data_IF_143714893015
#
_entry.id   IF_143714893015
#
_cell.length_a   1.000
_cell.length_b   1.000
_cell.length_c   1.000
_cell.angle_alpha   90.00
_cell.angle_beta   90.00
_cell.angle_gamma   90.00
#
_symmetry.space_group_name_H-M   'P 1'
#
loop_
_entity.id
_entity.type
_entity.pdbx_description
1 polymer ?
#
# COMPACT_ATOMS: atom_id res chain seq x y z
N UNK A 1 21.01 19.71 44.79
CA UNK A 1 20.91 21.34 43.44
C UNK A 1 19.77 20.38 42.13
N UNK A 2 18.70 20.41 42.07
CA UNK A 2 17.56 19.92 41.14
C UNK A 2 18.00 21.06 39.76
N UNK A 3 18.34 21.51 38.58
CA UNK A 3 17.68 21.69 38.00
C UNK A 3 16.72 21.92 37.12
N UNK A 4 15.53 22.87 36.87
CA UNK A 4 14.64 22.10 36.12
C UNK A 4 14.98 22.96 34.78
N UNK A 5 15.35 22.83 33.07
CA UNK A 5 15.07 22.86 32.23
C UNK A 5 13.65 22.59 31.90
N UNK A 6 12.68 23.72 32.06
CA UNK A 6 11.82 23.90 30.96
C UNK A 6 11.82 23.44 29.65
N UNK A 7 11.15 22.30 28.95
CA UNK A 7 11.50 22.56 27.14
C UNK A 7 9.81 22.57 27.29
N UNK A 8 9.62 23.95 26.89
CA UNK A 8 8.04 24.44 26.29
C UNK A 8 7.70 23.98 25.15
N UNK A 9 6.71 22.53 25.65
CA UNK A 9 5.65 22.22 24.72
C UNK A 9 4.92 22.80 23.57
N UNK A 10 5.47 22.61 22.59
CA UNK A 10 4.27 22.81 21.06
C UNK A 10 3.19 21.92 21.81
N UNK A 11 1.75 22.88 21.86
CA UNK A 11 0.53 21.95 22.16
C UNK A 11 0.60 20.63 20.60
N UNK A 12 0.63 19.84 20.79
CA UNK A 12 0.68 18.39 20.10
C UNK A 12 -0.38 17.99 20.19
N UNK A 13 -0.88 18.63 18.69
CA UNK A 13 -2.77 18.28 17.89
C UNK A 13 -3.06 16.97 18.50
N UNK A 14 -2.41 16.22 18.64
CA UNK A 14 -2.71 14.49 19.25
C UNK A 14 -1.85 14.25 20.19
N UNK A 15 -1.55 14.75 21.10
CA UNK A 15 -0.50 13.76 22.49
C UNK A 15 0.57 12.91 21.97
N UNK A 16 1.25 12.67 23.36
CA UNK A 16 2.20 11.72 23.11
C UNK A 16 1.44 10.13 22.74
N UNK A 17 1.36 9.59 21.41
CA UNK A 17 0.65 8.45 20.90
C UNK A 17 2.13 7.82 21.01
N UNK A 18 2.33 6.44 21.46
CA UNK A 18 3.15 5.29 21.69
C UNK A 18 3.20 5.47 20.08
N UNK A 19 4.82 4.72 19.62
CA UNK A 19 5.41 4.16 18.30
C UNK A 19 4.01 3.59 17.43
N UNK A 20 3.23 2.82 18.36
CA UNK A 20 2.42 1.56 17.42
C UNK A 20 0.68 2.02 17.71
N UNK A 21 0.44 2.78 18.04
CA UNK A 21 -1.18 3.05 18.75
C UNK A 21 -1.89 3.20 17.49
N UNK A 22 -1.66 2.87 16.49
CA UNK A 22 -2.77 2.35 15.09
C UNK A 22 -2.40 1.02 14.59
N UNK A 23 -1.68 0.09 15.21
CA UNK A 23 -1.19 -0.88 14.30
C UNK A 23 -2.33 -2.31 14.45
N UNK A 24 -3.29 -2.14 13.27
CA UNK A 24 -3.69 -3.35 13.04
C UNK A 24 -4.20 -4.75 12.39
N UNK A 25 -4.03 -5.40 13.16
CA UNK A 25 -3.67 -6.79 12.35
C UNK A 25 -4.89 -7.57 12.08
N UNK A 26 -5.39 -8.16 10.39
CA UNK A 26 -6.19 -8.86 10.49
C UNK A 26 -5.48 -9.98 9.90
N UNK A 27 -6.34 -10.86 10.79
CA UNK A 27 -6.55 -12.58 10.65
C UNK A 27 -7.46 -12.93 9.62
N UNK A 28 -6.88 -13.39 8.32
CA UNK A 28 -7.98 -14.46 7.48
C UNK A 28 -8.05 -16.07 8.08
N UNK A 29 -9.11 -16.23 8.51
CA UNK A 29 -9.05 -17.90 9.07
C UNK A 29 -9.42 -18.44 8.01
N UNK A 30 -9.86 -18.40 6.66
CA UNK A 30 -9.91 -19.22 5.53
C UNK A 30 -8.87 -19.25 4.63
N UNK A 31 -8.15 -20.24 4.26
CA UNK A 31 -7.03 -20.09 3.79
C UNK A 31 -7.53 -20.17 1.77
N UNK A 32 -8.73 -19.86 1.68
CA UNK A 32 -9.63 -19.30 0.46
C UNK A 32 -9.33 -17.98 -0.32
N UNK A 33 -9.96 -17.70 1.61
CA UNK A 33 -9.59 -15.90 1.48
C UNK A 33 -8.50 -15.00 1.35
N UNK A 34 -7.63 -16.10 2.26
CA UNK A 34 -5.80 -15.59 1.74
C UNK A 34 -5.18 -15.61 0.63
N UNK A 35 -5.58 -16.63 -0.56
CA UNK A 35 -5.27 -17.13 -1.56
C UNK A 35 -6.01 -16.00 -2.34
N UNK A 36 -6.81 -16.05 -2.57
CA UNK A 36 -7.89 -14.40 -3.19
C UNK A 36 -7.55 -13.08 -2.75
N UNK A 37 -7.35 -12.01 -1.52
CA UNK A 37 -6.43 -11.62 -1.38
C UNK A 37 -5.22 -11.18 -1.77
N UNK A 38 -4.17 -12.21 -1.99
CA UNK A 38 -2.53 -12.26 -2.36
C UNK A 38 -3.07 -12.19 -3.90
N UNK A 39 -4.11 -12.90 -4.63
CA UNK A 39 -3.73 -12.66 -5.85
C UNK A 39 -4.59 -11.18 -6.24
N UNK A 40 -5.78 -10.40 -5.79
CA UNK A 40 -6.05 -9.23 -5.87
C UNK A 40 -4.73 -8.94 -5.50
N UNK A 41 -3.84 -8.89 -4.45
CA UNK A 41 -2.84 -7.66 -4.46
C UNK A 41 -2.29 -7.78 -5.54
N UNK A 42 -1.40 -9.22 -5.80
CA UNK A 42 -0.64 -9.02 -7.54
C UNK A 42 -1.45 -8.29 -8.67
N UNK A 43 -2.67 -8.39 -8.41
CA UNK A 43 -3.40 -8.12 -9.97
C UNK A 43 -3.60 -6.01 -9.68
N UNK A 44 -3.46 -5.71 -8.24
CA UNK A 44 -3.47 -4.31 -7.84
C UNK A 44 -2.36 -3.41 -8.42
N UNK A 45 -0.89 -3.98 -8.23
CA UNK A 45 0.06 -3.27 -8.56
C UNK A 45 0.14 -2.54 -7.52
N UNK A 46 -0.28 -2.60 -6.27
CA UNK A 46 0.61 -1.92 -5.21
C UNK A 46 1.48 -2.02 -4.34
N UNK A 47 2.32 -1.02 -4.37
CA UNK A 47 3.77 -1.18 -3.78
C UNK A 47 4.17 -1.67 -2.45
N UNK A 48 2.85 -2.29 -1.53
CA UNK A 48 2.92 -3.07 -0.51
C UNK A 48 1.83 -3.52 -0.19
N UNK A 49 1.30 -4.71 0.84
CA UNK A 49 0.08 -5.43 1.24
C UNK A 49 -0.57 -4.06 2.02
N UNK A 50 -0.19 -3.15 2.95
CA UNK A 50 -0.80 -2.43 3.55
C UNK A 50 -1.53 -1.14 3.02
N UNK A 51 -0.76 -0.49 2.12
CA UNK A 51 -1.79 0.34 1.03
C UNK A 51 -2.56 -0.53 0.04
N UNK A 52 -2.68 -1.93 -0.45
CA UNK A 52 -3.80 -2.56 -0.88
C UNK A 52 -4.82 -2.63 -0.33
N UNK A 53 -4.36 -3.38 1.12
CA UNK A 53 -5.69 -3.17 2.13
C UNK A 53 -6.18 -1.77 2.80
N UNK A 54 -5.79 -0.94 2.57
CA UNK A 54 -5.82 0.58 3.03
C UNK A 54 -6.86 1.09 1.90
N UNK A 55 -6.30 0.84 1.10
CA UNK A 55 -7.45 0.96 -0.32
C UNK A 55 -8.46 0.43 -0.64
N UNK A 56 -8.88 -0.53 -0.23
CA UNK A 56 -9.98 -1.66 -0.12
C UNK A 56 -10.62 -0.96 0.98
N UNK A 57 -10.20 -1.14 1.89
CA UNK A 57 -11.22 -0.82 3.65
C UNK A 57 -11.87 0.65 3.32
N UNK A 58 -10.86 1.59 2.97
CA UNK A 58 -11.19 2.84 2.99
C UNK A 58 -12.17 3.13 1.52
N UNK A 59 -12.44 2.13 0.54
CA UNK A 59 -12.92 2.19 -0.44
C UNK A 59 -12.49 2.77 -1.70
N UNK A 60 -10.96 3.47 -1.98
CA UNK A 60 -10.55 4.06 -2.83
C UNK A 60 -10.44 3.36 -4.39
N UNK A 61 -11.00 4.05 -5.08
CA UNK A 61 -11.24 3.59 -6.76
C UNK A 61 -9.84 3.45 -7.01
N UNK A 62 -9.17 2.01 -7.70
CA UNK A 62 -7.99 1.65 -8.71
C UNK A 62 -8.65 1.28 -9.61
N UNK A 63 -7.73 1.45 -11.06
CA UNK A 63 -7.81 1.20 -12.32
C UNK A 63 -7.08 0.08 -12.04
N UNK A 64 -7.42 -0.97 -12.46
CA UNK A 64 -6.52 -1.94 -13.28
C UNK A 64 -6.05 -1.85 -15.19
N UNK A 65 -4.83 -1.15 -15.48
CA UNK A 65 -4.42 -1.29 -16.61
C UNK A 65 -3.34 -2.38 -16.78
N UNK A 66 -4.47 -3.37 -17.04
CA UNK A 66 -3.52 -4.74 -17.72
C UNK A 66 -2.92 -4.85 -19.24
N UNK A 67 -1.45 -4.31 -19.09
CA UNK A 67 -0.89 -4.50 -20.58
C UNK A 67 -0.20 -5.85 -20.45
N UNK A 68 -1.46 -6.17 -21.62
CA UNK A 68 -0.53 -7.42 -22.30
C UNK A 68 0.98 -7.43 -22.97
N UNK A 69 1.58 -8.27 -22.38
CA UNK A 69 3.16 -8.06 -22.29
C UNK A 69 3.31 -8.37 -23.81
N UNK A 70 2.38 -9.60 -24.60
CA UNK A 70 2.83 -9.88 -25.74
C UNK A 70 2.53 -8.66 -26.71
N UNK A 71 1.57 -8.07 -26.53
CA UNK A 71 1.34 -6.57 -27.15
C UNK A 71 2.64 -5.50 -27.26
N UNK A 72 2.59 -5.80 -26.03
CA UNK A 72 3.98 -4.97 -25.86
C UNK A 72 5.28 -5.44 -26.54
N UNK A 73 5.42 -6.32 -26.31
CA UNK A 73 6.64 -7.05 -27.78
C UNK A 73 6.34 -6.65 -29.14
N UNK A 74 5.03 -6.84 -29.08
CA UNK A 74 4.82 -6.91 -30.79
C UNK A 74 5.32 -5.64 -31.56
N UNK A 75 4.68 -4.66 -30.32
CA UNK A 75 4.97 -2.96 -31.22
C UNK A 75 6.10 -2.70 -31.16
N UNK A 76 7.17 -3.58 -30.08
CA UNK A 76 8.89 -3.35 -30.04
C UNK A 76 9.33 -3.85 -31.47
N UNK A 77 9.22 -5.13 -31.97
CA UNK A 77 9.61 -5.70 -33.28
C UNK A 77 8.92 -4.50 -34.39
N UNK A 78 7.82 -4.56 -34.31
CA UNK A 78 7.11 -3.31 -35.58
C UNK A 78 8.20 -2.28 -35.59
N UNK A 79 8.17 -1.29 -34.45
CA UNK A 79 8.83 -0.51 -34.62
C UNK A 79 10.63 -0.14 -34.86
N UNK A 80 11.31 -1.58 -35.04
CA UNK A 80 12.36 -2.41 -34.91
C UNK A 80 12.58 -2.39 -36.55
N UNK A 81 11.29 -3.03 -37.45
CA UNK A 81 11.18 -2.96 -38.88
C UNK A 81 11.09 -1.38 -39.70
N UNK A 82 10.13 -0.45 -38.81
CA UNK A 82 9.90 0.50 -39.30
C UNK A 82 10.61 1.61 -38.89
N UNK A 83 12.27 1.49 -38.59
CA UNK A 83 12.96 2.53 -38.13
C UNK A 83 14.32 2.54 -39.21
#
# INVERSE_FOLDING_TARGET
MSSDKSKKRVAKKYGDMPDKWDDWHVRLPDPKDQIRVIDLYHKSGSMSKSEFVRARLLGEHFKVIAVDKSAVEYYRKLSELTA
#
